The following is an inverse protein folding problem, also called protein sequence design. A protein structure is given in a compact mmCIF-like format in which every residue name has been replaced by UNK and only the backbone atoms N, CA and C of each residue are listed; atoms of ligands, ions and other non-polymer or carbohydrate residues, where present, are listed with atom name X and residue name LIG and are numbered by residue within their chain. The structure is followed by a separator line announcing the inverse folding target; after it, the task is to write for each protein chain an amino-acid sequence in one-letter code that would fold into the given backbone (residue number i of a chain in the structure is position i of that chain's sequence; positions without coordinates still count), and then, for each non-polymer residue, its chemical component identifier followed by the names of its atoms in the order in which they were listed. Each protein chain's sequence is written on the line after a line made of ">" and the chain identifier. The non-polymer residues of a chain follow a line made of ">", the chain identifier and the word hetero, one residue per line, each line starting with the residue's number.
data_IF_073660045524
#
_entry.id   IF_073660045524
#
_cell.length_a   1.000
_cell.length_b   1.000
_cell.length_c   1.000
_cell.angle_alpha   90.00
_cell.angle_beta   90.00
_cell.angle_gamma   90.00
#
_symmetry.space_group_name_H-M   'P 1'
#
loop_
_entity.id
_entity.type
_entity.pdbx_description
1 polymer ?
#
# COMPACT_ATOMS: atom_id res chain seq x y z
N UNK A 1 12.18 -2.92 -6.45
CA UNK A 1 10.71 -2.61 -5.94
C UNK A 1 10.34 -1.45 -4.86
N UNK A 2 9.45 -0.68 -5.45
CA UNK A 2 8.98 0.19 -4.52
C UNK A 2 7.93 0.23 -3.39
N UNK A 3 8.86 -0.56 -1.99
CA UNK A 3 7.97 -0.71 -1.18
C UNK A 3 7.87 1.07 0.34
N UNK A 4 6.61 0.61 0.55
CA UNK A 4 6.52 1.29 1.82
C UNK A 4 8.10 0.93 3.09
N UNK A 5 8.48 1.55 3.76
CA UNK A 5 9.71 1.22 4.56
C UNK A 5 8.63 0.62 6.10
N UNK A 6 9.13 -0.52 6.55
CA UNK A 6 8.44 -0.70 7.80
C UNK A 6 7.83 -0.07 8.92
N UNK A 7 8.74 1.24 8.93
CA UNK A 7 8.68 2.51 10.10
C UNK A 7 7.34 3.63 9.39
N UNK A 8 7.68 3.52 7.83
CA UNK A 8 6.11 4.14 7.33
C UNK A 8 5.02 3.84 7.44
N UNK A 9 5.24 1.95 7.57
CA UNK A 9 3.85 0.96 7.12
C UNK A 9 3.44 1.35 8.78
N UNK A 10 4.24 1.35 9.81
CA UNK A 10 3.32 1.24 11.69
C UNK A 10 2.78 2.82 11.45
N UNK A 11 3.66 3.68 10.78
CA UNK A 11 2.93 5.28 10.86
C UNK A 11 1.81 4.99 10.07
N UNK A 12 0.75 4.27 9.40
CA UNK A 12 0.00 4.40 8.63
C UNK A 12 -1.56 3.60 9.22
N UNK A 13 -0.66 2.07 10.01
CA UNK A 13 -1.57 1.04 10.46
C UNK A 13 -2.57 1.41 11.50
N UNK A 14 -2.68 2.65 12.66
CA UNK A 14 -3.57 3.51 13.49
C UNK A 14 -4.74 3.87 12.37
N UNK A 15 -4.79 3.93 11.22
CA UNK A 15 -5.65 4.35 10.11
C UNK A 15 -6.22 3.10 9.52
N UNK A 16 -6.16 1.73 9.79
CA UNK A 16 -6.79 0.80 8.94
C UNK A 16 -7.85 0.52 9.64
N UNK A 17 -9.31 0.25 8.99
CA UNK A 17 -10.09 -0.32 9.68
C UNK A 17 -9.94 -1.70 10.18
N UNK A 18 -11.10 -2.19 11.02
CA UNK A 18 -11.14 -3.26 11.68
C UNK A 18 -10.96 -4.28 10.47
N UNK A 19 -10.65 -5.57 10.26
CA UNK A 19 -10.87 -6.48 9.91
C UNK A 19 -12.00 -7.36 9.49
N UNK A 20 -12.82 -7.57 8.91
CA UNK A 20 -14.51 -7.84 8.95
C UNK A 20 -14.37 -9.38 8.65
N UNK A 21 -13.59 -10.29 9.05
CA UNK A 21 -13.44 -11.89 9.03
C UNK A 21 -12.51 -12.30 7.97
N UNK A 22 -12.37 -11.21 7.18
CA UNK A 22 -11.15 -11.48 5.90
C UNK A 22 -9.69 -10.99 6.47
N UNK A 23 -8.76 -11.71 6.50
CA UNK A 23 -7.48 -11.58 6.92
C UNK A 23 -6.63 -10.97 5.50
N UNK A 24 -5.91 -9.37 5.94
CA UNK A 24 -5.34 -8.32 5.22
C UNK A 24 -4.03 -9.50 4.70
N UNK A 25 -3.99 -9.85 3.51
CA UNK A 25 -2.88 -10.78 2.36
C UNK A 25 -1.53 -9.52 2.17
N UNK A 26 -1.66 -8.80 1.77
CA UNK A 26 -0.63 -7.35 1.68
C UNK A 26 -0.58 -6.43 1.42
N UNK A 27 -1.09 -5.57 2.52
CA UNK A 27 -1.02 -4.11 2.61
C UNK A 27 0.19 -3.33 2.41
N UNK A 28 0.95 -4.14 2.63
CA UNK A 28 2.11 -3.08 2.04
C UNK A 28 2.74 -3.13 0.88
N UNK A 29 2.23 -3.88 -0.08
CA UNK A 29 2.25 -3.61 -1.34
C UNK A 29 1.14 -2.95 -2.35
N UNK A 30 0.16 -2.91 -1.92
CA UNK A 30 -0.99 -2.29 -2.43
C UNK A 30 -0.98 -0.65 -2.11
N UNK A 31 -0.72 -0.74 -0.67
CA UNK A 31 -0.14 0.84 -0.15
C UNK A 31 0.95 1.64 -1.10
N UNK A 32 2.04 0.55 -1.07
CA UNK A 32 2.99 1.15 -1.88
C UNK A 32 2.78 1.67 -3.29
N UNK A 33 2.04 0.62 -4.20
CA UNK A 33 1.12 1.10 -5.07
C UNK A 33 0.50 1.84 -5.31
N UNK A 34 -0.31 2.40 -4.31
CA UNK A 34 -0.99 3.75 -4.09
C UNK A 34 -0.30 4.66 -3.74
N UNK A 35 0.72 4.55 -3.38
CA UNK A 35 1.79 5.89 -2.60
C UNK A 35 2.12 6.05 -4.41
N UNK A 36 2.79 5.04 -4.92
CA UNK A 36 3.53 5.42 -6.40
C UNK A 36 2.94 5.67 -7.30
N UNK A 37 1.83 5.40 -7.50
CA UNK A 37 0.75 6.01 -8.71
C UNK A 37 0.07 7.48 -8.49
N UNK A 38 -0.26 7.65 -7.07
CA UNK A 38 -0.14 9.29 -6.48
C UNK A 38 0.28 10.12 -6.59
N UNK A 39 2.14 9.77 -6.14
CA UNK A 39 3.28 10.54 -6.63
C UNK A 39 3.68 10.70 -7.65
N UNK A 40 3.10 10.25 -9.00
CA UNK A 40 4.28 10.30 -10.29
C UNK A 40 2.70 10.66 -11.39
N UNK A 41 1.76 10.75 -10.54
CA UNK A 41 0.35 10.79 -11.62
C UNK A 41 -0.15 10.07 -12.43
N UNK A 42 0.12 8.85 -12.19
CA UNK A 42 -0.10 7.95 -13.46
C UNK A 42 -1.14 7.26 -13.19
N UNK A 43 -1.78 5.53 -14.35
CA UNK A 43 -2.43 5.05 -13.94
C UNK A 43 -2.33 3.54 -12.88
N UNK A 44 -3.21 3.36 -12.67
CA UNK A 44 -3.36 1.94 -11.55
C UNK A 44 -2.52 0.61 -12.27
N UNK A 45 -3.00 0.74 -13.86
CA UNK A 45 -2.18 0.14 -14.82
C UNK A 45 -1.10 0.41 -15.22
N UNK A 46 -0.12 1.14 -14.37
CA UNK A 46 1.41 1.61 -14.86
C UNK A 46 2.04 1.05 -13.10
N UNK A 47 0.88 0.67 -12.27
CA UNK A 47 1.48 0.36 -10.82
C UNK A 47 2.59 -0.42 -11.25
N UNK A 48 3.39 -0.92 -10.42
CA UNK A 48 4.68 -1.92 -10.33
C UNK A 48 3.98 -3.35 -10.43
N UNK A 49 3.97 -4.28 -10.61
CA UNK A 49 3.07 -5.60 -11.14
C UNK A 49 4.12 -6.13 -10.48
N UNK A 50 4.27 -6.54 -9.16
CA UNK A 50 5.19 -7.27 -8.27
C UNK A 50 5.42 -8.88 -8.56
#
# INVERSE_FOLDING_TARGET
>A
MFFLSESQMERIRPFFPLAHGVPRVDDRRVLSEIVYVIRNGLQWKDAPKA
#
